data_IF_060469627726
#
_entry.id   IF_060469627726
#
_cell.length_a   1.000
_cell.length_b   1.000
_cell.length_c   1.000
_cell.angle_alpha   90.00
_cell.angle_beta   90.00
_cell.angle_gamma   90.00
#
_symmetry.space_group_name_H-M   'P 1'
#
loop_
_entity.id
_entity.type
_entity.pdbx_description
1 polymer ?
#
# COMPACT_ATOMS: atom_id res chain seq x y z
N UNK A 1 15.45 4.80 -1.53
CA UNK A 1 14.09 4.85 -2.17
C UNK A 1 14.62 6.27 -3.09
N UNK A 2 14.08 6.75 -3.82
CA UNK A 2 13.99 8.11 -4.70
C UNK A 2 13.09 9.25 -4.06
N UNK A 3 13.58 10.25 -2.99
CA UNK A 3 12.08 11.17 -2.85
C UNK A 3 10.86 11.19 -3.54
N UNK A 4 10.83 10.79 -4.95
CA UNK A 4 9.68 11.13 -5.92
C UNK A 4 8.84 9.54 -5.10
N UNK A 5 9.92 8.78 -5.25
CA UNK A 5 8.95 7.53 -4.60
C UNK A 5 8.47 7.57 -3.23
N UNK A 6 9.49 7.89 -2.69
CA UNK A 6 9.15 8.45 -1.25
C UNK A 6 7.49 9.36 -0.74
N UNK A 7 7.71 10.00 -1.51
CA UNK A 7 6.58 11.21 -1.59
C UNK A 7 5.11 10.29 -2.07
N UNK A 8 5.44 9.78 -3.10
CA UNK A 8 4.62 8.58 -3.33
C UNK A 8 4.14 7.49 -2.42
N UNK A 9 4.90 7.03 -1.93
CA UNK A 9 4.54 6.10 -0.92
C UNK A 9 3.76 6.75 0.27
N UNK A 10 4.56 8.00 0.81
CA UNK A 10 3.46 8.78 2.00
C UNK A 10 2.32 9.24 1.01
N UNK A 11 2.07 9.75 0.25
CA UNK A 11 0.58 9.56 -0.10
C UNK A 11 -0.40 8.48 -0.30
N UNK A 12 0.26 7.31 -0.46
CA UNK A 12 -0.53 6.13 -0.87
C UNK A 12 -0.60 5.74 0.52
N UNK A 13 0.04 6.11 1.75
CA UNK A 13 -0.18 5.19 3.26
C UNK A 13 -1.15 6.45 3.67
N UNK A 14 -1.14 8.07 3.20
CA UNK A 14 -1.94 8.61 3.77
C UNK A 14 -3.50 8.75 3.01
N UNK A 15 -3.24 8.23 1.91
CA UNK A 15 -4.98 7.85 1.61
C UNK A 15 -5.30 6.64 2.26
N UNK A 16 -4.87 5.25 2.31
CA UNK A 16 -5.13 4.21 3.07
C UNK A 16 -5.92 4.69 4.56
N UNK A 17 -5.46 5.78 5.22
CA UNK A 17 -5.59 5.83 6.70
C UNK A 17 -7.10 6.59 6.06
N UNK A 18 -6.59 7.19 5.45
CA UNK A 18 -8.12 8.59 5.18
C UNK A 18 -9.52 6.95 5.30
N UNK A 19 -9.13 6.55 4.10
CA UNK A 19 -10.39 5.21 3.47
C UNK A 19 -10.79 4.78 5.03
N UNK A 20 -9.60 3.87 5.50
CA UNK A 20 -9.43 3.40 6.84
C UNK A 20 -10.94 4.18 7.81
N UNK A 21 -10.83 5.20 8.00
CA UNK A 21 -11.23 5.95 8.85
C UNK A 21 -13.31 6.44 7.85
N UNK A 22 -13.15 6.48 6.86
CA UNK A 22 -14.49 6.34 6.07
C UNK A 22 -14.91 4.99 6.67
N UNK A 23 -14.58 4.19 6.72
CA UNK A 23 -14.93 2.44 6.95
C UNK A 23 -15.13 1.76 5.64
N UNK A 24 -14.30 2.49 4.50
CA UNK A 24 -14.51 2.21 3.00
C UNK A 24 -13.80 0.69 3.17
N UNK A 25 -14.62 -0.24 2.66
CA UNK A 25 -14.29 -1.56 2.85
C UNK A 25 -12.65 -1.79 1.83
N UNK A 26 -11.76 -2.93 2.62
CA UNK A 26 -10.65 -3.04 2.09
C UNK A 26 -10.53 -3.47 0.65
N UNK A 27 -11.47 -3.90 -0.08
CA UNK A 27 -11.65 -4.19 -2.01
C UNK A 27 -11.70 -3.02 -2.31
N UNK A 28 -12.56 -2.03 -2.11
CA UNK A 28 -12.74 -1.04 -2.56
C UNK A 28 -11.00 -0.44 -2.38
N UNK A 29 -10.55 0.05 -1.42
CA UNK A 29 -9.34 0.59 -0.93
C UNK A 29 -7.89 -0.08 -1.77
N UNK A 30 -8.22 -1.12 -2.08
CA UNK A 30 -7.12 -2.28 -2.80
C UNK A 30 -7.94 -1.40 -4.34
N UNK A 31 -8.66 -1.25 -4.73
CA UNK A 31 -8.84 -1.08 -6.58
C UNK A 31 -8.86 0.82 -6.79
N UNK A 32 -8.93 1.59 -5.83
CA UNK A 32 -8.91 3.06 -5.71
C UNK A 32 -6.65 2.97 -5.28
N UNK A 33 -6.34 2.19 -4.95
CA UNK A 33 -5.06 2.69 -4.76
C UNK A 33 -4.21 1.95 -6.27
N UNK A 34 -4.98 0.90 -6.96
CA UNK A 34 -4.59 0.55 -7.74
C UNK A 34 -4.60 1.55 -9.29
N UNK A 35 -6.08 2.07 -9.58
CA UNK A 35 -6.02 3.31 -10.26
C UNK A 35 -5.66 4.30 -9.75
N UNK A 36 -5.31 4.67 -8.86
CA UNK A 36 -5.14 6.35 -9.07
C UNK A 36 -3.27 6.27 -7.96
N UNK A 37 -2.55 5.55 -7.41
CA UNK A 37 -1.51 5.39 -6.80
C UNK A 37 -1.02 4.12 -7.36
N UNK A 38 -1.30 3.61 -8.42
CA UNK A 38 -0.37 3.12 -9.62
C UNK A 38 0.22 1.74 -9.03
N UNK A 39 -0.88 1.51 -7.76
CA UNK A 39 -0.97 -0.25 -7.20
C UNK A 39 -0.93 -1.43 -8.40
N UNK A 40 0.17 -2.38 -8.05
CA UNK A 40 -0.06 -3.43 -9.30
C UNK A 40 -0.20 -4.67 -8.64
N UNK A 41 -1.19 -5.80 -8.87
CA UNK A 41 -1.10 -7.21 -8.73
C UNK A 41 0.11 -7.65 -9.94
N UNK A 42 1.03 -8.90 -8.83
CA UNK A 42 2.00 -9.42 -9.45
C UNK A 42 1.26 -10.35 -10.16
N UNK A 43 1.80 -10.12 -11.37
CA UNK A 43 1.60 -10.70 -12.52
C UNK A 43 -0.26 -11.22 -12.35
N UNK A 44 -0.73 -10.32 -11.75
CA UNK A 44 -2.44 -10.43 -12.34
C UNK A 44 -2.57 -11.57 -10.72
N UNK A 45 -1.82 -11.76 -10.10
CA UNK A 45 -2.20 -12.17 -8.20
C UNK A 45 -2.76 -11.35 -7.72
N UNK A 46 -4.31 -11.63 -7.39
CA UNK A 46 -4.57 -10.69 -6.07
C UNK A 46 -3.83 -10.61 -4.73
N UNK A 47 -3.37 -12.21 -4.49
CA UNK A 47 -2.38 -12.02 -3.43
C UNK A 47 -1.39 -11.26 -2.67
N UNK A 48 -1.03 -10.60 -3.73
CA UNK A 48 0.23 -10.06 -3.79
C UNK A 48 0.40 -8.20 -4.17
N UNK A 49 0.14 -7.63 -3.52
CA UNK A 49 0.09 -6.07 -3.90
C UNK A 49 1.15 -5.74 -4.24
N UNK A 50 1.51 -4.56 -5.10
CA UNK A 50 2.57 -3.45 -4.70
C UNK A 50 2.45 -2.27 -5.36
N UNK A 51 2.72 -1.48 -4.28
CA UNK A 51 2.21 0.05 -4.18
C UNK A 51 3.93 1.09 -3.88
N UNK A 52 4.09 1.64 -4.75
CA UNK A 52 5.22 2.66 -4.59
C UNK A 52 6.82 2.14 -4.38
N UNK A 53 6.96 1.08 -4.76
CA UNK A 53 8.29 0.39 -4.58
C UNK A 53 8.31 -0.77 -2.96
N UNK A 54 7.01 -0.63 -2.47
CA UNK A 54 6.83 -1.56 -1.68
C UNK A 54 5.72 -2.59 -1.78
N UNK A 55 6.34 -3.97 -1.65
CA UNK A 55 5.19 -5.17 -2.01
C UNK A 55 4.48 -5.73 -0.34
N UNK A 56 3.39 -6.13 -0.63
CA UNK A 56 2.91 -7.43 0.53
C UNK A 56 2.46 -8.34 -0.08
N UNK A 57 2.51 -9.88 0.26
CA UNK A 57 1.61 -10.77 -0.33
C UNK A 57 0.81 -11.24 0.96
N UNK A 58 -0.22 -12.18 0.60
CA UNK A 58 -1.48 -12.75 1.93
C UNK A 58 -2.18 -13.63 1.14
N UNK A 59 -1.59 -15.02 1.33
CA UNK A 59 -2.22 -16.30 0.35
C UNK A 59 -3.64 -16.95 1.18
N UNK A 60 -3.90 -16.15 2.27
CA UNK A 60 -5.29 -16.26 3.19
C UNK A 60 -6.61 -15.24 2.96
N UNK A 61 -6.27 -14.29 2.89
CA UNK A 61 -7.23 -13.34 2.12
C UNK A 61 -6.85 -11.93 1.68
N UNK A 62 -7.32 -11.97 0.29
CA UNK A 62 -6.81 -10.77 -0.92
C UNK A 62 -7.26 -9.48 -0.75
N UNK A 63 -8.11 -9.45 1.00
CA UNK A 63 -8.82 -7.80 0.98
C UNK A 63 -7.79 -7.19 2.30
N UNK A 64 -8.78 -7.52 3.19
CA UNK A 64 -8.46 -6.48 4.59
C UNK A 64 -7.03 -7.27 4.83
N UNK A 65 -6.31 -8.40 5.11
CA UNK A 65 -5.01 -8.46 5.86
C UNK A 65 -4.21 -8.24 4.38
N UNK A 66 -4.35 -8.27 3.24
CA UNK A 66 -3.51 -7.67 2.60
C UNK A 66 -3.39 -5.97 2.56
N UNK A 67 -4.38 -5.37 2.40
CA UNK A 67 -4.10 -4.62 2.84
C UNK A 67 -3.20 -4.09 4.07
N UNK A 68 -3.44 -4.14 5.42
CA UNK A 68 -2.94 -3.91 6.80
C UNK A 68 -1.50 -4.43 6.65
N UNK A 69 -1.11 -5.60 5.57
CA UNK A 69 -0.01 -6.02 6.06
C UNK A 69 0.85 -5.32 4.94
N UNK A 70 0.53 -4.73 3.86
CA UNK A 70 0.84 -3.63 2.95
C UNK A 70 1.32 -1.91 3.91
N UNK A 71 0.15 -2.11 4.78
CA UNK A 71 0.21 -0.65 6.11
C UNK A 71 1.28 -0.74 6.37
N UNK A 72 1.50 -1.93 7.08
CA UNK A 72 2.59 -2.03 8.07
C UNK A 72 3.99 -2.21 7.14
N UNK A 73 3.86 -2.55 6.40
CA UNK A 73 5.45 -2.31 5.15
C UNK A 73 5.55 -1.08 4.84
N UNK A 74 4.53 -0.52 4.49
CA UNK A 74 4.58 1.13 3.50
C UNK A 74 4.81 2.02 5.19
N UNK A 75 4.52 1.65 6.27
CA UNK A 75 4.92 2.68 7.75
C UNK A 75 6.64 2.34 8.23
N UNK A 76 6.70 1.12 7.91
CA UNK A 76 8.46 0.82 8.53
C UNK A 76 9.54 0.96 7.35
N UNK A 77 8.80 0.86 5.93
CA UNK A 77 10.02 1.66 5.28
C UNK A 77 10.01 3.41 5.35
N UNK A 78 8.74 4.08 5.46
CA UNK A 78 8.65 5.61 5.35
C UNK A 78 9.33 5.62 6.54
N UNK A 79 9.17 5.36 7.98
CA UNK A 79 10.02 5.43 8.84
C UNK A 79 11.30 5.13 8.88
N UNK A 80 12.25 3.86 8.05
CA UNK A 80 13.57 3.47 7.94
C UNK A 80 14.24 5.04 6.86
N UNK A 81 13.29 4.85 5.54
CA UNK A 81 13.83 6.60 4.78
C UNK A 81 13.98 7.65 5.38
N UNK A 82 13.13 7.83 6.77
CA UNK A 82 13.57 9.24 7.16
C UNK A 82 14.30 9.41 7.79
N UNK A 83 14.63 8.21 8.27
CA UNK A 83 15.79 8.16 9.83
C UNK A 83 17.29 8.39 8.74
N UNK A 84 17.19 7.83 7.91
CA UNK A 84 18.42 7.75 6.88
C UNK A 84 18.67 9.20 5.80
N UNK A 85 17.84 10.22 6.53
CA UNK A 85 18.12 11.23 5.47
C UNK A 85 18.38 12.53 6.18
#
# INVERSE_FOLDING_TARGET
MTPVMLARLCAASDFVLDEIRKATPAEEIIAALVADHRATFRRGDPTVLRVAGVSASCTHDAGSYLLDRWRANAVNKIVMEKANG
#
